data_IF_800213178567
#
_entry.id   IF_800213178567
#
_cell.length_a   1.000
_cell.length_b   1.000
_cell.length_c   1.000
_cell.angle_alpha   90.00
_cell.angle_beta   90.00
_cell.angle_gamma   90.00
#
_symmetry.space_group_name_H-M   'P 1'
#
loop_
_entity.id
_entity.type
_entity.pdbx_description
1 polymer ?
#
# COMPACT_ATOMS: atom_id res chain seq x y z
N UNK A 1 72.97 -48.35 -13.48
CA UNK A 1 71.90 -49.33 -13.56
C UNK A 1 71.14 -49.05 -14.42
N UNK A 2 70.77 -49.29 -15.82
CA UNK A 2 69.88 -49.03 -16.51
C UNK A 2 68.79 -47.58 -16.92
N UNK A 3 68.07 -46.84 -18.06
CA UNK A 3 68.25 -47.51 -19.17
C UNK A 3 67.57 -46.04 -19.59
N UNK A 4 67.94 -45.99 -21.04
CA UNK A 4 67.51 -45.13 -22.39
C UNK A 4 65.93 -45.44 -22.91
N UNK A 5 65.47 -44.55 -23.53
CA UNK A 5 64.41 -44.88 -24.46
C UNK A 5 63.11 -43.26 -24.03
N UNK A 6 63.55 -42.54 -24.86
CA UNK A 6 62.69 -41.72 -26.44
C UNK A 6 61.39 -42.28 -26.46
N UNK A 7 60.41 -40.93 -26.63
CA UNK A 7 59.18 -40.66 -27.34
C UNK A 7 58.49 -41.62 -27.59
N UNK A 8 56.97 -41.46 -27.32
CA UNK A 8 55.97 -40.95 -28.38
C UNK A 8 54.80 -39.93 -27.89
N UNK A 9 54.40 -39.36 -29.06
CA UNK A 9 53.37 -38.32 -28.96
C UNK A 9 51.93 -38.68 -28.83
N UNK A 10 51.00 -38.09 -28.36
CA UNK A 10 49.38 -37.82 -28.32
C UNK A 10 49.35 -36.67 -27.61
N UNK A 11 48.62 -35.62 -28.77
CA UNK A 11 47.54 -34.43 -28.77
C UNK A 11 46.52 -34.60 -28.31
N UNK A 12 45.77 -34.63 -27.67
CA UNK A 12 44.69 -33.86 -28.02
C UNK A 12 43.87 -32.42 -26.99
N UNK A 13 43.88 -31.46 -27.15
CA UNK A 13 43.51 -30.54 -26.62
C UNK A 13 41.45 -30.93 -26.23
N UNK A 14 41.21 -30.76 -24.99
CA UNK A 14 39.88 -29.78 -25.04
C UNK A 14 40.03 -28.91 -23.24
N UNK A 15 40.02 -28.01 -24.08
CA UNK A 15 39.38 -26.86 -23.01
C UNK A 15 39.85 -26.48 -22.00
N UNK A 16 40.96 -25.06 -22.30
CA UNK A 16 41.14 -23.68 -21.85
C UNK A 16 39.96 -23.09 -21.53
N UNK A 17 38.95 -23.34 -20.88
CA UNK A 17 37.66 -22.49 -20.41
C UNK A 17 37.39 -23.25 -18.67
N UNK A 18 38.33 -23.06 -17.70
CA UNK A 18 37.59 -22.97 -16.53
C UNK A 18 38.14 -21.59 -15.91
N UNK A 19 37.73 -20.30 -17.16
CA UNK A 19 37.90 -19.09 -16.36
C UNK A 19 36.46 -18.26 -16.77
N UNK A 20 35.73 -18.88 -16.44
CA UNK A 20 33.99 -18.31 -16.79
C UNK A 20 33.25 -18.40 -15.60
N UNK A 21 33.61 -18.30 -14.44
CA UNK A 21 32.70 -18.31 -13.31
C UNK A 21 33.17 -16.73 -12.84
N UNK A 22 33.77 -16.23 -12.69
CA UNK A 22 33.96 -15.14 -12.27
C UNK A 22 35.13 -14.05 -13.13
N UNK A 23 34.64 -13.61 -14.39
CA UNK A 23 34.89 -12.60 -15.01
C UNK A 23 34.34 -11.87 -16.02
N UNK A 24 34.03 -10.28 -15.84
CA UNK A 24 33.07 -9.53 -16.56
C UNK A 24 33.74 -9.33 -18.17
N UNK A 25 32.46 -9.35 -18.94
CA UNK A 25 32.11 -8.11 -19.73
C UNK A 25 30.92 -8.21 -20.05
N UNK A 26 30.20 -7.22 -19.91
CA UNK A 26 29.01 -6.77 -21.25
C UNK A 26 27.55 -7.77 -20.76
N UNK A 27 26.85 -7.24 -19.80
CA UNK A 27 25.55 -7.97 -19.19
C UNK A 27 25.49 -7.02 -18.13
N UNK A 28 25.69 -5.64 -17.48
CA UNK A 28 24.32 -5.43 -16.54
C UNK A 28 23.38 -6.09 -16.98
N UNK A 29 22.97 -7.23 -16.25
CA UNK A 29 21.42 -7.98 -16.32
C UNK A 29 21.10 -6.72 -14.98
N UNK A 30 20.27 -5.87 -15.46
CA UNK A 30 19.59 -5.11 -14.90
C UNK A 30 18.93 -5.92 -14.56
N UNK A 31 18.60 -6.35 -13.53
CA UNK A 31 17.28 -7.32 -12.78
C UNK A 31 16.45 -5.96 -12.98
N UNK A 32 14.92 -6.06 -14.36
CA UNK A 32 14.74 -5.54 -14.79
C UNK A 32 13.89 -4.65 -13.14
N UNK A 33 14.28 -3.77 -13.36
CA UNK A 33 14.02 -2.23 -11.82
C UNK A 33 13.02 -1.94 -12.48
N UNK A 34 11.68 -2.90 -12.42
CA UNK A 34 10.12 -2.10 -12.24
C UNK A 34 10.08 -1.96 -10.95
N UNK A 35 10.58 -0.45 -10.87
CA UNK A 35 10.45 0.48 -9.86
C UNK A 35 8.80 -0.02 -9.15
N UNK A 36 8.74 -0.44 -8.02
CA UNK A 36 7.11 -0.96 -7.75
C UNK A 36 6.32 0.37 -7.68
N UNK A 37 5.35 0.03 -8.33
CA UNK A 37 4.28 1.34 -8.41
C UNK A 37 4.42 2.13 -7.29
N UNK A 38 4.23 3.60 -7.25
CA UNK A 38 4.63 4.13 -6.24
C UNK A 38 2.83 4.70 -5.96
N UNK A 39 2.66 4.81 -4.54
CA UNK A 39 1.15 5.00 -4.51
C UNK A 39 1.16 6.75 -4.51
N UNK A 40 -0.02 7.39 -4.97
CA UNK A 40 0.13 9.14 -5.31
C UNK A 40 -1.16 9.25 -4.62
N UNK A 41 -1.78 8.68 -4.13
CA UNK A 41 -3.15 8.99 -3.46
C UNK A 41 -3.72 8.04 -2.37
N UNK A 42 -4.63 8.45 -1.66
CA UNK A 42 -5.95 7.59 -1.14
C UNK A 42 -7.18 7.44 -1.78
N UNK A 43 -7.79 6.69 -2.13
CA UNK A 43 -9.45 6.51 -2.22
C UNK A 43 -9.90 5.56 -1.08
N UNK A 44 -11.31 6.03 -1.11
CA UNK A 44 -12.31 5.07 -0.32
C UNK A 44 -12.59 4.10 -1.03
N UNK A 45 -12.42 2.92 -0.34
CA UNK A 45 -12.36 1.23 -1.09
C UNK A 45 -13.67 1.02 -0.40
N UNK A 46 -14.29 1.36 1.11
CA UNK A 46 -15.73 1.45 0.63
C UNK A 46 -16.41 2.70 1.56
N UNK A 47 -17.63 3.34 1.39
CA UNK A 47 -17.33 4.22 2.05
C UNK A 47 -18.41 4.15 3.21
N UNK A 48 -18.43 5.41 3.96
CA UNK A 48 -19.18 5.77 5.02
C UNK A 48 -20.56 5.64 4.26
N UNK A 49 -21.58 5.01 5.29
CA UNK A 49 -22.98 4.63 4.87
C UNK A 49 -23.72 5.27 5.91
N UNK A 50 -25.10 5.61 6.05
CA UNK A 50 -25.92 6.08 6.84
C UNK A 50 -25.81 5.40 8.16
N UNK A 51 -25.86 5.97 9.44
CA UNK A 51 -26.35 5.39 10.53
C UNK A 51 -27.27 5.78 11.65
N UNK A 52 -27.18 5.43 12.85
CA UNK A 52 -27.84 6.49 14.36
C UNK A 52 -26.49 7.13 14.90
N UNK A 53 -26.60 7.86 15.79
CA UNK A 53 -25.78 8.86 16.64
C UNK A 53 -25.38 7.70 17.42
N UNK A 54 -23.93 7.36 17.25
CA UNK A 54 -23.49 6.36 18.55
C UNK A 54 -23.23 4.99 17.93
N UNK A 55 -24.07 4.92 16.92
CA UNK A 55 -24.53 3.73 16.15
C UNK A 55 -22.37 3.12 15.52
N UNK A 56 -22.03 1.91 15.31
CA UNK A 56 -21.40 2.18 13.93
C UNK A 56 -21.51 2.07 12.77
N UNK A 57 -21.18 2.45 11.86
CA UNK A 57 -21.09 2.97 10.63
C UNK A 57 -20.69 1.44 9.93
N UNK A 58 -21.80 0.85 9.72
CA UNK A 58 -21.85 -0.59 8.93
C UNK A 58 -22.33 -0.54 7.44
N UNK A 59 -21.37 -0.94 6.32
CA UNK A 59 -19.85 -1.71 6.64
C UNK A 59 -18.50 -1.08 7.12
N UNK A 60 -17.39 -1.92 7.29
CA UNK A 60 -16.35 -1.11 8.17
C UNK A 60 -15.76 -0.07 6.62
N UNK A 61 -15.74 1.17 7.01
CA UNK A 61 -15.04 2.01 6.05
C UNK A 61 -13.29 1.55 5.77
N UNK A 62 -13.09 1.54 4.59
CA UNK A 62 -11.79 1.04 4.31
C UNK A 62 -11.11 2.34 3.32
N UNK A 63 -10.13 2.48 3.16
CA UNK A 63 -9.08 3.84 2.49
C UNK A 63 -8.39 2.67 2.09
N UNK A 64 -8.16 2.84 0.56
CA UNK A 64 -6.74 2.04 -0.22
C UNK A 64 -5.70 3.04 -0.51
N UNK A 65 -4.71 3.02 -0.89
CA UNK A 65 -3.66 3.71 -1.24
C UNK A 65 -3.74 3.27 -2.66
N UNK A 66 -3.64 4.22 -3.55
CA UNK A 66 -3.93 3.87 -5.34
C UNK A 66 -2.34 4.80 -5.84
N UNK A 67 -1.65 4.16 -7.14
CA UNK A 67 -1.14 4.42 -7.99
C UNK A 67 -1.90 6.18 -9.63
N UNK A 68 -1.03 6.16 -10.00
CA UNK A 68 -1.66 7.19 -10.85
C UNK A 68 -2.52 6.60 -11.98
N UNK A 69 -2.26 5.27 -12.31
CA UNK A 69 -3.03 4.37 -12.98
C UNK A 69 -4.40 3.59 -12.82
N UNK A 70 -4.25 3.73 -10.89
CA UNK A 70 -6.11 3.48 -10.46
C UNK A 70 -5.89 2.15 -9.89
N UNK A 71 -4.46 1.20 -9.70
CA UNK A 71 -4.57 0.47 -9.00
C UNK A 71 -3.75 0.74 -7.28
N UNK A 72 -4.41 -0.49 -7.23
CA UNK A 72 -3.78 -0.47 -5.40
C UNK A 72 -2.92 -0.73 -4.99
N UNK A 73 -1.86 -0.03 -4.72
CA UNK A 73 -0.57 -0.60 -4.20
C UNK A 73 -0.29 -1.26 -2.91
N UNK A 74 -0.50 -2.54 -3.01
CA UNK A 74 -0.42 -3.31 -2.02
C UNK A 74 0.79 -3.40 -1.41
N UNK A 75 1.80 -2.97 -2.05
CA UNK A 75 2.92 -2.96 -1.15
C UNK A 75 3.69 -1.78 -0.15
N UNK A 76 2.47 -0.57 -0.06
CA UNK A 76 2.15 0.18 0.96
C UNK A 76 2.25 0.07 2.27
N UNK A 77 3.27 0.42 3.19
CA UNK A 77 3.09 0.32 4.32
C UNK A 77 2.68 1.14 5.80
N UNK A 78 2.82 2.50 5.08
CA UNK A 78 2.23 3.63 6.12
C UNK A 78 0.86 3.31 7.17
N UNK A 79 0.05 4.44 7.72
CA UNK A 79 -0.59 4.17 8.29
C UNK A 79 -1.69 5.11 8.20
N UNK A 80 -3.22 4.85 8.02
CA UNK A 80 -3.76 6.44 7.81
C UNK A 80 -4.78 6.62 9.33
N UNK A 81 -5.41 7.81 9.15
CA UNK A 81 -6.12 8.51 10.13
C UNK A 81 -7.38 9.17 9.57
N UNK A 82 -8.38 9.26 10.01
CA UNK A 82 -9.46 9.45 9.89
C UNK A 82 -10.42 10.73 10.79
N UNK A 83 -10.55 11.70 9.81
CA UNK A 83 -11.58 12.75 10.70
C UNK A 83 -12.64 12.89 10.15
N UNK A 84 -13.89 13.63 10.85
CA UNK A 84 -14.67 14.37 10.34
C UNK A 84 -13.82 15.81 9.30
N UNK A 85 -14.66 15.84 8.28
CA UNK A 85 -14.42 16.99 7.09
C UNK A 85 -15.71 17.94 7.38
N UNK A 86 -16.71 17.59 6.69
CA UNK A 86 -17.96 18.45 6.98
C UNK A 86 -18.38 17.89 8.46
N UNK A 87 -18.57 18.58 9.25
CA UNK A 87 -19.53 18.24 10.70
C UNK A 87 -21.00 18.74 10.43
N UNK A 88 -21.58 17.29 10.21
CA UNK A 88 -23.66 17.88 9.92
C UNK A 88 -24.13 17.72 11.04
N UNK A 89 -23.67 17.93 12.66
CA UNK A 89 -24.38 18.53 13.46
C UNK A 89 -25.05 20.16 13.12
N UNK A 90 -26.14 19.63 14.43
CA UNK A 90 -26.81 21.67 14.26
C UNK A 90 -25.60 22.22 15.16
N UNK A 91 -25.19 22.16 16.26
CA UNK A 91 -24.55 22.85 17.12
C UNK A 91 -22.80 22.76 16.67
N UNK A 92 -22.32 21.95 16.04
CA UNK A 92 -21.09 21.72 15.52
C UNK A 92 -20.51 20.90 16.77
N UNK A 93 -18.69 20.66 16.28
CA UNK A 93 -18.13 19.69 17.43
C UNK A 93 -18.69 18.13 17.76
N UNK A 94 -19.04 17.54 16.61
CA UNK A 94 -19.50 15.70 16.58
C UNK A 94 -18.64 15.59 16.77
N UNK A 95 -18.34 14.52 17.50
CA UNK A 95 -16.88 13.62 17.93
C UNK A 95 -17.37 12.37 16.86
N UNK A 96 -16.00 12.14 16.17
CA UNK A 96 -16.14 10.36 15.52
C UNK A 96 -14.76 9.79 16.52
N UNK A 97 -15.50 8.70 16.49
CA UNK A 97 -14.95 7.42 17.82
C UNK A 97 -14.54 6.47 17.12
N UNK A 98 -14.08 5.42 18.22
CA UNK A 98 -13.32 4.24 17.28
C UNK A 98 -12.46 4.69 17.10
N UNK A 99 -11.80 3.12 16.34
CA UNK A 99 -10.33 3.44 15.69
C UNK A 99 -10.18 4.46 14.44
N UNK A 100 -9.41 5.40 14.73
CA UNK A 100 -9.36 6.70 14.27
C UNK A 100 -8.02 7.05 13.60
N UNK A 101 -6.71 6.74 14.50
CA UNK A 101 -5.50 7.21 14.23
C UNK A 101 -4.75 6.04 14.06
N UNK A 102 -3.61 6.61 13.36
CA UNK A 102 -2.40 5.09 13.17
C UNK A 102 -3.12 3.40 12.63
N UNK A 103 -3.75 3.72 11.94
CA UNK A 103 -4.65 2.46 11.73
C UNK A 103 -3.79 1.82 10.11
N UNK A 104 -2.91 0.79 9.98
CA UNK A 104 -2.10 0.26 9.45
C UNK A 104 -2.37 -0.62 7.87
N UNK A 105 -1.62 0.22 6.76
CA UNK A 105 -2.61 0.00 5.65
C UNK A 105 -1.43 -1.78 5.66
N UNK A 106 -2.84 -3.31 5.11
CA UNK A 106 -2.17 -4.69 5.01
C UNK A 106 -2.42 -4.42 3.22
N UNK A 107 -1.84 -5.12 2.60
CA UNK A 107 -1.93 -5.14 0.79
C UNK A 107 -2.62 -3.76 0.73
N UNK A 108 -2.02 -2.58 0.85
CA UNK A 108 -2.30 -1.14 0.21
C UNK A 108 -4.08 -1.06 0.71
N UNK A 109 -4.55 -1.56 1.58
CA UNK A 109 -6.01 -1.21 2.18
C UNK A 109 -5.62 -0.65 4.16
N UNK A 110 -6.17 0.28 4.34
CA UNK A 110 -6.46 0.72 6.10
C UNK A 110 -7.52 0.53 5.87
N UNK A 111 -8.12 -0.29 7.53
CA UNK A 111 -9.85 -1.10 7.59
C UNK A 111 -9.79 0.20 8.66
N UNK A 112 -11.47 0.35 8.92
CA UNK A 112 -11.68 1.66 10.13
C UNK A 112 -13.04 0.94 10.46
N UNK A 113 -12.99 -0.24 11.62
CA UNK A 113 -14.00 -1.50 11.77
C UNK A 113 -15.30 -0.90 12.49
N UNK A 114 -15.19 0.12 13.28
CA UNK A 114 -15.48 0.53 14.57
C UNK A 114 -15.68 2.06 14.58
N UNK A 115 -16.21 3.01 13.19
CA UNK A 115 -16.26 4.31 13.18
C UNK A 115 -17.75 4.67 13.46
N UNK A 116 -17.88 5.47 14.86
CA UNK A 116 -19.34 6.48 15.17
C UNK A 116 -18.96 7.61 15.49
N UNK A 117 -20.08 8.35 14.95
CA UNK A 117 -20.29 9.54 14.90
C UNK A 117 -21.30 10.10 16.33
N UNK A 118 -21.28 10.62 17.45
CA UNK A 118 -21.90 11.12 18.57
C UNK A 118 -23.07 11.85 18.21
N UNK A 119 -23.04 12.56 17.53
CA UNK A 119 -24.30 13.56 17.13
C UNK A 119 -25.07 13.39 16.11
N UNK A 120 -26.74 13.55 16.00
CA UNK A 120 -26.98 12.82 14.38
C UNK A 120 -27.27 14.59 13.61
N UNK A 121 -27.54 15.15 12.50
CA UNK A 121 -26.65 15.54 11.84
C UNK A 121 -27.85 16.19 11.42
N UNK A 122 -28.14 17.79 11.09
CA UNK A 122 -28.80 18.60 10.35
C UNK A 122 -29.23 18.36 8.45
N UNK A 123 -27.44 18.28 8.75
CA UNK A 123 -27.06 17.88 7.08
C UNK A 123 -26.06 16.72 7.08
N UNK A 124 -25.72 16.60 6.10
CA UNK A 124 -24.75 15.28 5.68
C UNK A 124 -23.30 15.32 6.41
N UNK A 125 -22.85 14.75 7.24
CA UNK A 125 -21.26 14.36 6.82
C UNK A 125 -20.37 13.78 6.27
N UNK A 126 -19.13 14.32 5.92
CA UNK A 126 -18.11 13.86 5.24
C UNK A 126 -17.07 13.35 6.31
N UNK A 127 -16.21 12.40 5.97
CA UNK A 127 -15.13 11.79 6.23
C UNK A 127 -13.89 12.02 5.49
N UNK A 128 -12.32 12.26 6.35
CA UNK A 128 -11.12 13.06 5.58
C UNK A 128 -10.54 11.38 5.94
N UNK A 129 -10.01 10.92 5.06
CA UNK A 129 -8.73 9.98 5.07
C UNK A 129 -7.54 10.97 4.86
N UNK A 130 -5.98 10.54 5.67
CA UNK A 130 -4.87 11.02 5.41
C UNK A 130 -3.96 10.33 5.85
N UNK A 131 -2.75 10.39 5.35
CA UNK A 131 -1.61 9.50 6.19
C UNK A 131 -0.41 10.34 6.27
N UNK A 132 -0.60 11.84 5.12
CA UNK A 132 0.67 12.70 5.59
C UNK A 132 1.80 12.58 4.23
N UNK A 133 1.79 11.31 3.37
CA UNK A 133 2.44 11.09 2.39
C UNK A 133 2.25 11.26 1.22
N UNK A 134 0.15 10.95 1.16
CA UNK A 134 -0.03 10.86 0.09
C UNK A 134 -1.26 12.11 0.31
N UNK A 135 -2.13 11.82 -1.25
CA UNK A 135 -3.02 13.45 -0.91
C UNK A 135 -3.94 12.10 -0.92
N UNK A 136 -4.64 12.97 0.63
CA UNK A 136 -5.77 13.05 0.90
C UNK A 136 -7.07 12.83 0.28
N UNK A 137 -8.23 12.56 0.41
CA UNK A 137 -9.18 11.91 0.10
C UNK A 137 -10.43 12.39 0.78
N UNK A 138 -11.70 12.71 0.58
CA UNK A 138 -12.86 13.10 1.36
C UNK A 138 -13.71 12.34 0.34
N UNK A 139 -14.71 11.30 1.69
CA UNK A 139 -15.76 10.49 1.47
C UNK A 139 -16.82 11.08 0.81
N UNK A 140 -17.90 10.53 0.15
CA UNK A 140 -19.03 10.73 -0.62
C UNK A 140 -20.23 11.09 1.13
N UNK A 141 -20.90 12.17 0.42
CA UNK A 141 -21.93 12.53 2.20
C UNK A 141 -22.62 11.31 2.34
N UNK A 142 -23.00 11.35 3.88
CA UNK A 142 -23.53 10.17 4.61
C UNK A 142 -24.60 10.97 5.38
N UNK A 143 -25.72 10.34 6.35
CA UNK A 143 -26.49 10.91 7.21
C UNK A 143 -25.63 10.03 8.66
N UNK A 144 -26.06 10.80 9.50
CA UNK A 144 -25.95 9.95 11.17
C UNK A 144 -27.19 10.79 11.51
N UNK A 145 -28.18 9.84 11.69
CA UNK A 145 -30.13 10.23 12.12
C UNK A 145 -29.96 9.79 13.29
N UNK A 146 -31.17 10.16 14.09
CA UNK A 146 -31.04 9.92 15.90
C UNK A 146 -30.69 8.77 16.29
#
# INVERSE_FOLDING_TARGET
>A
MKSLGLALLTVMAVGCHFDKLFNANGGSQAQPGGTAPAATHLIFATQPTNSSAGATISPPVRVAAMDDQGDTVTTFHGTAAMAIQRDGSALGGARLSGTTTSVPFVNGIATFPDLRIDQPGLAAYTLKARNGELSDVESGSFYVGP
#
